data_IF_641394227194
#
_entry.id   IF_641394227194
#
_cell.length_a   1.000
_cell.length_b   1.000
_cell.length_c   1.000
_cell.angle_alpha   90.00
_cell.angle_beta   90.00
_cell.angle_gamma   90.00
#
_symmetry.space_group_name_H-M   'P 1'
#
loop_
_entity.id
_entity.type
_entity.pdbx_description
1 polymer ?
#
# COMPACT_ATOMS: atom_id res chain seq x y z
N UNK A 1 -82.24 -14.70 33.24
CA UNK A 1 -82.45 -13.32 32.52
C UNK A 1 -81.05 -12.71 32.98
N UNK A 2 -80.73 -12.36 34.25
CA UNK A 2 -79.39 -11.72 34.81
C UNK A 2 -78.19 -12.57 34.38
N UNK A 3 -78.21 -14.04 34.75
CA UNK A 3 -77.06 -14.76 34.23
C UNK A 3 -76.76 -14.61 33.19
N UNK A 4 -77.51 -14.48 31.77
CA UNK A 4 -77.16 -14.38 30.29
C UNK A 4 -76.44 -13.12 30.29
N UNK A 5 -76.75 -11.90 30.87
CA UNK A 5 -75.99 -10.77 30.42
C UNK A 5 -74.66 -10.61 31.17
N UNK A 6 -74.40 -11.70 32.49
CA UNK A 6 -72.81 -11.66 33.01
C UNK A 6 -72.36 -12.60 32.12
N UNK A 7 -72.62 -13.38 31.52
CA UNK A 7 -71.90 -14.39 30.34
C UNK A 7 -71.44 -13.84 29.68
N UNK A 8 -72.74 -12.74 28.66
CA UNK A 8 -72.82 -12.00 27.15
C UNK A 8 -71.16 -10.79 27.93
N UNK A 9 -70.72 -10.33 28.82
CA UNK A 9 -70.30 -9.29 29.38
C UNK A 9 -69.05 -10.04 29.63
N UNK A 10 -68.57 -11.11 30.17
CA UNK A 10 -67.35 -11.79 30.29
C UNK A 10 -67.02 -12.24 28.97
N UNK A 11 -67.85 -12.43 28.10
CA UNK A 11 -67.17 -13.20 26.37
C UNK A 11 -67.06 -12.12 26.04
N UNK A 12 -67.16 -10.67 26.06
CA UNK A 12 -67.11 -10.00 25.26
C UNK A 12 -65.76 -9.15 25.83
N UNK A 13 -65.32 -9.01 26.96
CA UNK A 13 -64.40 -9.04 27.73
C UNK A 13 -62.86 -10.07 27.53
N UNK A 14 -63.13 -11.19 27.37
CA UNK A 14 -62.64 -12.38 26.87
C UNK A 14 -61.85 -11.93 25.06
N UNK A 15 -62.67 -11.46 23.98
CA UNK A 15 -63.15 -11.19 23.01
C UNK A 15 -62.13 -10.25 22.76
N UNK A 16 -62.36 -9.40 23.65
CA UNK A 16 -61.61 -7.97 23.41
C UNK A 16 -60.40 -7.98 23.76
N UNK A 17 -59.74 -9.38 24.61
CA UNK A 17 -58.33 -9.36 24.97
C UNK A 17 -57.76 -10.08 24.07
N UNK A 18 -58.21 -11.30 23.29
CA UNK A 18 -57.94 -11.99 22.22
C UNK A 18 -57.49 -11.06 20.70
N UNK A 19 -58.24 -10.30 20.96
CA UNK A 19 -58.03 -8.85 19.76
C UNK A 19 -56.47 -8.71 19.61
N UNK A 20 -56.32 -7.95 20.81
CA UNK A 20 -55.36 -7.01 21.19
C UNK A 20 -53.94 -7.93 21.14
N UNK A 21 -53.60 -8.90 21.15
CA UNK A 21 -52.45 -9.57 21.23
C UNK A 21 -52.08 -10.16 19.53
N UNK A 22 -52.36 -9.81 18.51
CA UNK A 22 -52.54 -10.20 17.26
C UNK A 22 -51.58 -9.40 16.12
N UNK A 23 -50.80 -7.95 17.03
CA UNK A 23 -49.99 -7.25 16.71
C UNK A 23 -48.60 -7.42 17.38
N UNK A 24 -47.88 -8.28 17.35
CA UNK A 24 -46.44 -7.59 17.95
C UNK A 24 -45.64 -9.08 17.38
N UNK A 25 -45.25 -9.25 16.35
CA UNK A 25 -44.13 -9.29 15.58
C UNK A 25 -43.65 -8.48 14.44
N UNK A 26 -43.94 -7.63 14.53
CA UNK A 26 -42.55 -6.44 13.98
C UNK A 26 -41.30 -6.86 14.79
N UNK A 27 -40.53 -7.45 14.38
CA UNK A 27 -39.19 -7.64 14.81
C UNK A 27 -38.10 -6.33 14.39
N UNK A 28 -38.68 -4.92 14.99
CA UNK A 28 -37.82 -4.11 15.10
C UNK A 28 -36.37 -3.93 14.96
N UNK A 29 -35.82 -3.78 13.81
CA UNK A 29 -34.51 -3.72 13.31
C UNK A 29 -33.78 -3.16 14.87
N UNK A 30 -33.00 -3.18 15.46
CA UNK A 30 -32.43 -2.67 16.40
C UNK A 30 -30.94 -2.74 16.00
N UNK A 31 -31.04 -1.49 15.46
CA UNK A 31 -29.63 -0.73 14.36
C UNK A 31 -28.36 -0.86 15.65
N UNK A 32 -27.42 -1.94 15.58
CA UNK A 32 -26.50 -2.04 16.57
C UNK A 32 -26.02 -0.64 16.62
N UNK A 33 -25.42 -0.19 18.01
CA UNK A 33 -24.97 1.23 18.04
C UNK A 33 -23.49 1.35 17.98
N UNK A 34 -22.95 0.95 16.31
CA UNK A 34 -21.52 0.57 16.10
C UNK A 34 -21.39 1.31 14.40
N UNK A 35 -20.30 1.27 14.08
CA UNK A 35 -20.00 1.79 12.59
C UNK A 35 -21.03 1.06 11.30
N UNK A 36 -21.82 0.14 11.66
CA UNK A 36 -23.26 -0.43 10.89
C UNK A 36 -24.18 0.84 10.90
N UNK A 37 -24.82 1.36 11.64
CA UNK A 37 -25.85 1.91 11.89
C UNK A 37 -24.93 3.91 10.92
N UNK A 38 -23.63 4.08 11.33
CA UNK A 38 -23.13 5.51 10.19
C UNK A 38 -23.28 5.02 9.23
N UNK A 39 -22.52 3.79 8.51
CA UNK A 39 -22.74 3.04 7.35
C UNK A 39 -24.24 3.57 6.71
N UNK A 40 -25.20 2.52 7.40
CA UNK A 40 -26.81 2.44 6.85
C UNK A 40 -27.58 4.10 6.45
N UNK A 41 -26.78 5.05 7.36
CA UNK A 41 -27.07 6.32 7.16
C UNK A 41 -26.39 7.41 5.86
N UNK A 42 -25.21 6.76 5.65
CA UNK A 42 -24.48 7.31 4.45
C UNK A 42 -25.29 7.07 3.05
N UNK A 43 -25.63 5.04 3.11
CA UNK A 43 -25.72 4.36 1.96
C UNK A 43 -27.15 4.24 1.68
N UNK A 44 -27.90 4.51 2.63
CA UNK A 44 -29.68 4.60 2.37
C UNK A 44 -29.63 2.99 2.14
N UNK A 45 -29.29 2.33 2.18
CA UNK A 45 -29.20 0.84 1.64
C UNK A 45 -30.61 0.39 1.31
N UNK A 46 -31.47 0.65 2.81
CA UNK A 46 -33.11 0.60 2.68
C UNK A 46 -34.06 1.26 0.77
N UNK A 47 -33.11 2.27 0.37
CA UNK A 47 -34.09 2.97 -0.84
C UNK A 47 -33.07 1.88 -1.91
N UNK A 48 -31.68 2.04 -2.30
CA UNK A 48 -31.01 1.40 -2.85
C UNK A 48 -31.69 -0.01 -3.43
N UNK A 49 -31.41 -0.84 -2.61
CA UNK A 49 -31.80 -2.03 -2.11
C UNK A 49 -33.01 -3.20 -2.45
N UNK A 50 -34.02 -1.82 -2.21
CA UNK A 50 -36.02 -2.53 -2.41
C UNK A 50 -35.88 -3.61 -1.00
N UNK A 51 -35.38 -3.68 0.03
CA UNK A 51 -35.51 -4.48 0.93
C UNK A 51 -34.73 -4.86 1.83
N UNK A 52 -34.84 -5.61 3.12
CA UNK A 52 -33.80 -6.04 3.48
C UNK A 52 -33.05 -7.05 3.61
N UNK A 53 -31.79 -6.53 3.14
CA UNK A 53 -30.34 -7.43 3.25
C UNK A 53 -30.20 -8.00 4.13
N UNK A 54 -30.36 -9.47 4.44
CA UNK A 54 -29.73 -10.50 5.46
C UNK A 54 -28.13 -9.57 6.07
N UNK A 55 -27.85 -9.12 7.28
CA UNK A 55 -26.81 -9.08 7.93
C UNK A 55 -25.56 -9.97 7.36
N UNK A 56 -26.10 -11.28 7.30
CA UNK A 56 -24.83 -11.79 7.21
C UNK A 56 -24.39 -11.64 5.78
N UNK A 57 -24.99 -11.64 4.68
CA UNK A 57 -24.30 -10.95 3.14
C UNK A 57 -23.79 -10.37 3.26
N UNK A 58 -23.91 -8.75 3.76
CA UNK A 58 -23.09 -7.41 3.94
C UNK A 58 -22.11 -8.09 4.68
N UNK A 59 -21.73 -8.39 5.71
CA UNK A 59 -20.28 -9.13 6.04
C UNK A 59 -19.34 -9.79 4.94
N UNK A 60 -20.04 -10.56 4.53
CA UNK A 60 -19.32 -11.21 2.93
C UNK A 60 -18.64 -9.85 2.09
N UNK A 61 -19.64 -8.91 1.70
CA UNK A 61 -19.54 -7.39 0.84
C UNK A 61 -18.42 -6.67 1.60
N UNK A 62 -18.50 -6.71 2.58
CA UNK A 62 -17.66 -5.29 3.25
C UNK A 62 -16.06 -6.19 3.34
N UNK A 63 -16.43 -7.51 3.39
CA UNK A 63 -14.59 -8.38 3.58
C UNK A 63 -14.20 -8.35 2.23
N UNK A 64 -15.16 -8.34 1.17
CA UNK A 64 -14.72 -8.72 -0.45
C UNK A 64 -13.69 -7.35 -0.79
N UNK A 65 -14.58 -6.18 -0.66
CA UNK A 65 -14.57 -4.33 -0.65
C UNK A 65 -13.50 -3.99 -0.08
N UNK A 66 -13.00 -4.68 1.40
CA UNK A 66 -11.79 -4.48 2.05
C UNK A 66 -11.03 -4.94 0.94
N UNK A 67 -10.55 -6.32 0.12
CA UNK A 67 -9.64 -7.29 -0.44
C UNK A 67 -9.21 -5.89 -2.07
N UNK A 68 -10.42 -5.80 -2.08
CA UNK A 68 -10.40 -4.51 -3.32
C UNK A 68 -9.65 -3.71 -3.20
N UNK A 69 -9.75 -3.01 -1.65
CA UNK A 69 -8.85 -1.41 -1.30
C UNK A 69 -7.47 -1.84 -1.60
N UNK A 70 -6.83 -2.65 -0.62
CA UNK A 70 -5.71 -3.19 -0.83
C UNK A 70 -5.27 -3.90 -2.07
N UNK A 71 -5.57 -4.51 -2.62
CA UNK A 71 -5.14 -4.43 -3.69
C UNK A 71 -5.40 -3.44 -4.98
N UNK A 72 -6.23 -2.09 -5.15
CA UNK A 72 -5.67 -0.76 -5.79
C UNK A 72 -4.59 -0.39 -4.93
N UNK A 73 -4.65 -0.35 -3.25
CA UNK A 73 -3.10 0.37 -2.99
C UNK A 73 -2.29 -0.22 -3.45
N UNK A 74 -2.14 -1.46 -3.53
CA UNK A 74 -0.67 -2.76 -3.71
C UNK A 74 -0.75 -2.20 -4.93
N UNK A 75 -1.02 -2.16 -6.21
CA UNK A 75 -1.13 -1.89 -7.58
C UNK A 75 -0.65 -0.57 -7.83
N UNK A 76 -1.03 0.89 -7.01
CA UNK A 76 -0.25 1.80 -7.14
C UNK A 76 0.86 1.90 -7.14
N UNK A 77 1.71 1.42 -5.60
CA UNK A 77 3.04 1.45 -4.47
C UNK A 77 3.98 0.62 -6.00
N UNK A 78 3.45 -0.74 -6.40
CA UNK A 78 3.93 -1.41 -7.90
C UNK A 78 4.65 -0.32 -9.04
N UNK A 79 4.00 0.25 -9.36
CA UNK A 79 4.12 1.54 -10.45
C UNK A 79 5.01 3.25 -10.19
N UNK A 80 5.22 3.03 -8.60
CA UNK A 80 6.01 4.20 -8.02
C UNK A 80 7.57 3.46 -7.87
N UNK A 81 7.16 2.38 -7.85
CA UNK A 81 8.63 1.19 -7.55
C UNK A 81 9.54 1.33 -8.75
N UNK A 82 8.62 0.86 -9.63
CA UNK A 82 9.46 0.68 -10.98
C UNK A 82 10.30 2.31 -11.46
N UNK A 83 9.56 3.14 -11.51
CA UNK A 83 10.14 4.73 -11.60
C UNK A 83 11.13 4.98 -11.02
N UNK A 84 11.38 4.40 -9.17
CA UNK A 84 12.40 4.93 -8.93
C UNK A 84 13.65 3.88 -9.01
N UNK A 85 13.15 2.36 -9.07
CA UNK A 85 14.20 1.52 -9.64
C UNK A 85 14.99 2.15 -10.81
N UNK A 86 14.02 2.48 -11.69
CA UNK A 86 15.04 3.18 -13.39
C UNK A 86 16.00 4.43 -13.03
N UNK A 87 15.04 5.14 -12.04
CA UNK A 87 16.23 6.33 -11.88
C UNK A 87 17.07 5.97 -10.70
N UNK A 88 17.31 5.24 -10.05
CA UNK A 88 18.23 4.63 -9.56
C UNK A 88 19.55 4.13 -10.09
N UNK A 89 19.04 3.00 -11.11
CA UNK A 89 19.76 2.31 -12.31
C UNK A 89 20.91 3.64 -13.22
N UNK A 90 20.02 4.62 -13.49
CA UNK A 90 20.34 5.64 -14.07
C UNK A 90 21.20 6.27 -13.12
N UNK A 91 21.48 6.81 -12.06
CA UNK A 91 22.19 7.37 -10.95
C UNK A 91 23.70 6.12 -10.86
N UNK A 92 23.35 4.88 -10.87
CA UNK A 92 24.47 4.10 -10.87
C UNK A 92 25.15 3.97 -11.87
N UNK A 93 25.05 3.88 -12.97
CA UNK A 93 25.55 4.20 -14.64
C UNK A 93 26.17 5.59 -14.59
N UNK A 94 25.47 6.56 -13.96
CA UNK A 94 26.44 8.17 -14.44
C UNK A 94 27.57 7.64 -13.38
N UNK A 95 27.25 7.50 -12.00
CA UNK A 95 28.40 7.45 -11.53
C UNK A 95 29.61 6.11 -11.41
N UNK A 96 29.25 5.24 -12.25
CA UNK A 96 30.21 4.35 -12.99
C UNK A 96 31.07 4.59 -14.15
N UNK A 97 30.01 5.96 -15.05
CA UNK A 97 30.87 6.53 -15.88
C UNK A 97 32.14 7.79 -15.59
N UNK A 98 32.06 8.00 -14.35
CA UNK A 98 31.99 9.08 -14.04
C UNK A 98 33.75 8.24 -12.88
N UNK A 99 33.50 7.49 -12.69
CA UNK A 99 35.22 6.58 -12.04
C UNK A 99 35.72 6.20 -12.87
N UNK A 100 35.10 5.69 -14.23
CA UNK A 100 36.15 4.82 -15.41
C UNK A 100 36.59 6.32 -15.91
N UNK A 101 35.82 7.84 -15.96
CA UNK A 101 37.01 8.64 -16.53
C UNK A 101 37.82 9.35 -15.35
N UNK A 102 37.04 9.23 -14.34
CA UNK A 102 38.40 9.64 -13.16
C UNK A 102 40.11 8.65 -13.43
N UNK A 103 39.40 7.09 -13.42
CA UNK A 103 40.49 6.32 -13.82
C UNK A 103 41.57 6.45 -14.61
N UNK A 104 41.06 6.99 -15.64
CA UNK A 104 41.69 7.08 -16.93
C UNK A 104 42.28 8.15 -17.01
N UNK A 105 41.85 9.55 -16.43
CA UNK A 105 43.20 10.41 -15.99
C UNK A 105 44.07 9.95 -15.08
N UNK A 106 44.14 9.80 -14.14
CA UNK A 106 44.67 9.05 -13.27
C UNK A 106 46.09 8.13 -13.99
N UNK A 107 45.15 6.77 -14.73
CA UNK A 107 45.87 6.38 -15.33
C UNK A 107 46.91 6.98 -16.20
N UNK A 108 46.43 8.32 -17.23
CA UNK A 108 47.58 8.86 -18.08
C UNK A 108 48.12 9.57 -17.29
N UNK A 109 47.58 10.54 -16.29
CA UNK A 109 49.03 10.77 -15.02
C UNK A 109 50.21 10.59 -14.51
N UNK A 110 49.51 8.95 -14.45
CA UNK A 110 50.66 7.72 -14.16
C UNK A 110 51.67 7.00 -15.53
N UNK A 111 50.96 7.44 -16.30
CA UNK A 111 52.34 7.28 -17.85
C UNK A 111 53.44 7.90 -17.59
N UNK A 112 54.83 6.94 -17.83
CA UNK A 112 56.05 7.55 -17.97
C UNK A 112 56.01 8.52 -19.00
N UNK A 113 55.38 8.74 -20.19
CA UNK A 113 55.43 9.39 -21.16
C UNK A 113 54.63 10.66 -20.70
N UNK A 114 53.71 10.73 -20.08
CA UNK A 114 53.12 12.26 -19.81
C UNK A 114 54.06 12.53 -18.01
N UNK A 115 54.44 11.78 -17.23
CA UNK A 115 55.58 12.31 -16.17
C UNK A 115 56.98 12.69 -16.84
N UNK A 116 57.56 12.41 -18.01
CA UNK A 116 58.59 12.82 -18.23
C UNK A 116 58.11 14.51 -19.06
N UNK A 117 56.82 14.43 -19.79
CA UNK A 117 56.61 15.94 -19.65
C UNK A 117 56.15 17.10 -19.23
N UNK A 118 55.60 16.53 -18.02
CA UNK A 118 55.64 17.37 -16.56
C UNK A 118 56.85 17.63 -16.10
N UNK A 119 58.10 16.41 -16.29
CA UNK A 119 59.49 17.00 -14.88
C UNK A 119 60.77 17.76 -16.39
N UNK A 120 59.74 17.60 -17.42
CA UNK A 120 61.01 18.36 -18.79
C UNK A 120 61.15 19.98 -18.54
N UNK A 121 60.21 20.43 -18.12
CA UNK A 121 60.55 22.22 -17.41
C UNK A 121 61.09 22.41 -15.87
N UNK A 122 61.43 21.12 -15.70
CA UNK A 122 62.32 21.18 -14.44
C UNK A 122 63.71 20.19 -14.69
N UNK A 123 64.33 20.57 -15.64
CA UNK A 123 65.31 20.09 -16.58
C UNK A 123 66.03 18.60 -16.09
N UNK A 124 64.80 17.74 -15.39
CA UNK A 124 65.25 16.59 -15.76
C UNK A 124 65.15 15.69 -16.96
N UNK A 125 65.85 14.92 -17.57
CA UNK A 125 65.93 14.33 -18.60
C UNK A 125 65.65 12.56 -17.99
N UNK A 126 65.12 11.69 -19.04
CA UNK A 126 65.57 10.28 -19.22
C UNK A 126 66.62 9.71 -19.28
N UNK A 127 66.87 8.94 -18.25
CA UNK A 127 68.26 8.10 -18.71
C UNK A 127 68.18 7.10 -19.75
N UNK A 128 68.50 7.04 -21.32
CA UNK A 128 68.13 6.46 -21.82
C UNK A 128 69.07 5.19 -22.03
N UNK A 129 70.19 5.11 -21.26
CA UNK A 129 71.27 3.94 -20.96
C UNK A 129 71.02 3.78 -19.57
N UNK A 130 70.47 2.07 -19.84
CA UNK A 130 70.40 1.06 -18.89
C UNK A 130 71.96 1.45 -17.70
N UNK A 131 71.73 1.09 -16.64
CA UNK A 131 72.44 1.22 -14.97
C UNK A 131 73.54 0.38 -15.24
N UNK A 132 74.46 0.59 -15.42
CA UNK A 132 75.76 -0.46 -15.52
C UNK A 132 75.64 -1.13 -13.72
N UNK A 133 75.80 -2.31 -14.22
CA UNK A 133 75.58 -3.20 -12.83
C UNK A 133 76.86 -3.08 -11.84
N UNK A 134 77.40 -2.42 -11.09
CA UNK A 134 78.69 -2.56 -10.34
C UNK A 134 79.43 -3.86 -9.46
N UNK A 135 79.56 -4.69 -10.19
CA UNK A 135 79.78 -5.87 -9.68
C UNK A 135 81.27 -5.40 -9.02
N UNK A 136 81.44 -5.95 -7.78
CA UNK A 136 82.24 -5.61 -6.66
C UNK A 136 83.11 -7.00 -6.72
N UNK A 137 84.24 -7.13 -7.26
CA UNK A 137 84.90 -8.50 -7.76
C UNK A 137 85.21 -8.06 -6.12
N UNK A 138 85.69 -9.54 -5.65
CA UNK A 138 86.35 -9.67 -4.00
C UNK A 138 88.10 -9.83 -4.70
#
# INVERSE_FOLDING_TARGET
MIKAYSQLNHLIIMAKNVSKNKHKSSATYRPSRGIFAFFDRVFNMDKILGGKFPASQLRYVVWISGLIVIYIISSLNAESLIHKIDKIKAEVEEQRADFTTRKAGFMKDGKQSEIIKRVEPMGLQENKTPPTKIVVKD
#
